data_IF_858337712171
#
_entry.id   IF_858337712171
#
_cell.length_a   1.000
_cell.length_b   1.000
_cell.length_c   1.000
_cell.angle_alpha   90.00
_cell.angle_beta   90.00
_cell.angle_gamma   90.00
#
_symmetry.space_group_name_H-M   'P 1'
#
loop_
_entity.id
_entity.type
_entity.pdbx_description
1 polymer ?
#
# COMPACT_ATOMS: atom_id res chain seq x y z
N UNK A 1 -22.83 -17.43 2.03
CA UNK A 1 -22.06 -17.72 3.01
C UNK A 1 -20.74 -17.87 2.49
N UNK A 2 -20.16 -18.18 1.51
CA UNK A 2 -18.72 -18.48 1.04
C UNK A 2 -18.54 -17.15 0.50
N UNK A 3 -18.96 -16.19 0.00
CA UNK A 3 -18.08 -14.82 -0.64
C UNK A 3 -18.16 -13.90 0.96
N UNK A 4 -19.07 -13.62 1.64
CA UNK A 4 -18.44 -13.05 2.79
C UNK A 4 -17.22 -13.15 3.31
N UNK A 5 -17.07 -14.91 3.52
CA UNK A 5 -15.87 -15.32 4.21
C UNK A 5 -14.54 -14.91 3.03
N UNK A 6 -14.83 -14.93 1.86
CA UNK A 6 -13.25 -14.87 0.94
C UNK A 6 -13.67 -13.36 1.13
N UNK A 7 -14.22 -12.33 1.02
CA UNK A 7 -14.03 -10.99 1.44
C UNK A 7 -13.30 -10.60 2.54
N UNK A 8 -14.01 -10.79 3.83
CA UNK A 8 -13.00 -11.07 4.99
C UNK A 8 -11.74 -11.13 4.66
N UNK A 9 -11.52 -12.42 3.80
CA UNK A 9 -9.99 -12.95 4.09
C UNK A 9 -9.16 -12.13 3.14
N UNK A 10 -10.06 -11.58 2.04
CA UNK A 10 -9.08 -10.60 1.63
C UNK A 10 -8.43 -9.15 1.92
N UNK A 11 -9.37 -8.86 2.46
CA UNK A 11 -9.40 -7.54 3.48
C UNK A 11 -8.64 -7.55 4.87
N UNK A 12 -8.88 -9.13 5.04
CA UNK A 12 -7.75 -9.47 6.06
C UNK A 12 -5.94 -9.62 5.98
N UNK A 13 -6.01 -9.97 4.57
CA UNK A 13 -4.89 -10.57 4.23
C UNK A 13 -3.73 -8.49 3.39
N UNK A 14 -5.05 -8.23 2.92
CA UNK A 14 -4.48 -6.75 2.51
C UNK A 14 -3.86 -6.06 3.64
N UNK A 15 -4.89 -6.51 4.85
CA UNK A 15 -4.27 -5.08 5.79
C UNK A 15 -3.16 -5.59 6.20
N UNK A 16 -2.65 -7.23 6.29
CA UNK A 16 -2.08 -7.90 7.27
C UNK A 16 -0.76 -7.61 6.52
N UNK A 17 -0.72 -7.43 5.18
CA UNK A 17 0.55 -6.91 4.17
C UNK A 17 0.74 -5.39 4.32
N UNK A 18 -0.70 -4.68 4.31
CA UNK A 18 0.37 -3.25 4.58
C UNK A 18 0.98 -3.07 5.87
N UNK A 19 0.31 -3.55 6.83
CA UNK A 19 0.82 -3.31 8.46
C UNK A 19 2.21 -3.90 8.34
N UNK A 20 2.65 -5.23 7.62
CA UNK A 20 3.92 -5.71 7.93
C UNK A 20 4.72 -5.07 6.87
N UNK A 21 4.28 -4.67 5.79
CA UNK A 21 5.45 -3.80 4.73
C UNK A 21 5.99 -2.72 4.92
N UNK A 22 5.48 -1.67 5.92
CA UNK A 22 6.60 -0.83 6.96
C UNK A 22 7.41 -1.19 7.54
N UNK A 23 7.62 -1.73 8.42
CA UNK A 23 8.51 -2.15 9.53
C UNK A 23 9.55 -3.04 8.60
N UNK A 24 8.83 -4.01 7.68
CA UNK A 24 10.03 -5.00 6.76
C UNK A 24 11.06 -3.81 6.40
N UNK A 25 10.23 -2.77 5.09
CA UNK A 25 11.43 -2.17 4.34
C UNK A 25 11.74 -1.22 5.49
N UNK A 26 11.51 -0.65 6.39
CA UNK A 26 12.44 -0.01 7.62
C UNK A 26 13.45 -0.97 7.88
N UNK A 27 13.75 -1.95 8.06
CA UNK A 27 15.01 -2.78 8.60
C UNK A 27 15.00 -3.20 7.85
N UNK A 28 15.16 -3.32 6.33
CA UNK A 28 16.11 -3.65 5.29
C UNK A 28 16.95 -2.36 4.79
N UNK A 29 15.95 -0.91 5.04
CA UNK A 29 16.73 -0.19 4.80
C UNK A 29 17.94 0.16 5.63
N UNK A 30 17.63 0.67 6.79
CA UNK A 30 18.17 0.93 8.10
C UNK A 30 19.95 0.60 8.14
N UNK A 31 20.36 -0.44 7.75
CA UNK A 31 21.74 -0.82 7.52
C UNK A 31 22.19 0.23 6.59
N UNK A 32 21.65 0.55 5.23
CA UNK A 32 22.02 0.64 4.07
C UNK A 32 22.00 2.68 4.41
N UNK A 33 21.32 3.39 5.07
CA UNK A 33 21.19 4.58 5.08
C UNK A 33 21.52 4.96 6.68
N UNK A 34 22.04 4.43 7.48
CA UNK A 34 22.24 4.79 8.87
C UNK A 34 21.08 4.13 9.57
N UNK A 35 21.40 3.83 10.80
CA UNK A 35 20.60 3.80 11.98
C UNK A 35 20.05 5.18 12.30
N UNK A 36 19.57 6.09 11.63
CA UNK A 36 19.86 7.60 12.73
C UNK A 36 18.22 7.95 12.60
N UNK A 37 17.46 8.32 13.52
CA UNK A 37 16.33 8.78 13.68
C UNK A 37 15.28 9.39 12.49
N UNK A 38 16.24 9.80 11.69
CA UNK A 38 15.59 10.61 10.47
C UNK A 38 15.41 9.49 9.51
N UNK A 39 15.98 8.37 9.23
CA UNK A 39 15.29 7.09 8.43
C UNK A 39 14.13 7.07 8.70
N UNK A 40 14.27 6.42 9.53
CA UNK A 40 12.79 5.91 10.51
C UNK A 40 11.98 6.64 10.21
N UNK A 41 12.28 8.37 10.52
CA UNK A 41 10.99 9.43 10.17
C UNK A 41 10.42 9.43 8.86
N UNK A 42 11.29 9.63 7.78
CA UNK A 42 11.12 9.77 6.33
C UNK A 42 10.46 8.20 5.90
N UNK A 43 11.07 7.03 6.68
CA UNK A 43 10.18 6.23 5.62
C UNK A 43 8.73 6.12 6.58
N UNK A 44 8.38 5.91 7.61
CA UNK A 44 7.37 6.76 8.59
C UNK A 44 6.26 7.28 7.21
N UNK A 45 6.60 8.68 7.35
CA UNK A 45 6.04 9.80 6.64
C UNK A 45 6.40 9.52 5.23
N UNK A 46 6.49 8.46 4.42
CA UNK A 46 6.11 7.99 2.96
C UNK A 46 5.27 7.03 3.23
N UNK A 47 5.48 6.22 4.40
CA UNK A 47 4.36 5.03 4.06
C UNK A 47 2.57 5.64 4.35
N UNK A 48 2.86 6.75 5.71
CA UNK A 48 2.05 7.24 5.90
C UNK A 48 1.32 8.20 4.54
N UNK A 49 1.94 8.90 4.38
CA UNK A 49 1.48 9.81 2.67
C UNK A 49 1.24 8.87 1.89
N UNK A 50 1.97 7.85 0.98
CA UNK A 50 1.20 6.84 0.28
C UNK A 50 -0.22 6.30 0.46
N UNK A 51 -0.07 6.14 1.67
CA UNK A 51 -1.45 5.37 2.32
C UNK A 51 -2.62 6.69 2.01
N UNK A 52 -2.38 7.84 2.24
CA UNK A 52 -3.28 9.46 2.53
C UNK A 52 -3.84 9.09 0.85
N UNK A 53 -2.74 9.14 0.09
CA UNK A 53 -2.59 9.34 -1.47
C UNK A 53 -4.09 8.14 -1.77
N UNK A 54 -3.12 6.96 -1.49
CA UNK A 54 -4.35 5.66 -1.80
C UNK A 54 -5.48 5.81 -1.67
N UNK A 55 -5.76 6.32 -0.27
CA UNK A 55 -7.65 6.48 0.26
C UNK A 55 -7.68 7.65 -0.66
N UNK A 56 -7.36 8.78 -1.08
CA UNK A 56 -7.89 9.94 -1.94
C UNK A 56 -8.43 9.63 -3.18
N UNK A 57 -6.91 8.94 -3.72
CA UNK A 57 -7.17 8.10 -5.12
C UNK A 57 -8.50 7.22 -4.90
N UNK A 58 -9.00 6.65 -3.95
CA UNK A 58 -9.93 5.69 -4.09
C UNK A 58 -11.36 6.90 -3.37
N UNK A 59 -11.24 7.52 -2.86
CA UNK A 59 -12.16 8.75 -3.20
C UNK A 59 -12.51 9.59 -4.22
N UNK A 60 -11.76 10.29 -4.76
CA UNK A 60 -11.83 11.06 -6.26
C UNK A 60 -12.04 9.91 -7.24
N UNK A 61 -11.90 8.59 -7.52
CA UNK A 61 -12.23 8.05 -8.43
C UNK A 61 -12.98 7.02 -8.43
N UNK A 62 -13.78 7.02 -6.98
CA UNK A 62 -14.31 5.87 -6.76
C UNK A 62 -15.44 5.07 -7.86
N UNK A 63 -16.40 6.12 -8.60
CA UNK A 63 -16.74 5.51 -9.69
C UNK A 63 -15.92 5.14 -11.19
N UNK A 64 -15.13 5.01 -11.09
CA UNK A 64 -14.40 4.44 -12.26
C UNK A 64 -13.78 3.51 -11.90
N UNK A 65 -13.49 2.80 -10.63
CA UNK A 65 -11.95 2.45 -9.88
C UNK A 65 -11.98 0.86 -10.47
N UNK A 66 -12.83 0.31 -11.23
CA UNK A 66 -13.06 -1.00 -11.85
C UNK A 66 -12.03 -1.06 -12.99
N UNK A 67 -11.93 -0.49 -13.65
CA UNK A 67 -10.68 -0.35 -15.06
C UNK A 67 -9.21 0.11 -14.66
N UNK A 68 -9.36 1.18 -13.68
CA UNK A 68 -8.01 1.70 -13.40
C UNK A 68 -7.19 1.01 -12.40
N UNK A 69 -8.09 0.51 -10.94
CA UNK A 69 -7.63 -0.23 -10.49
C UNK A 69 -7.27 -1.73 -10.78
N UNK A 70 -7.28 -1.96 -11.75
CA UNK A 70 -7.34 -3.28 -12.58
C UNK A 70 -5.46 -3.28 -12.95
N UNK A 71 -5.68 -1.86 -14.09
CA UNK A 71 -4.32 -1.88 -13.96
C UNK A 71 -3.39 -1.05 -13.24
N UNK A 72 -3.97 -0.43 -11.95
CA UNK A 72 -2.53 -0.63 -11.59
C UNK A 72 -2.82 -2.06 -10.47
N UNK A 73 -3.02 -2.64 -10.19
CA UNK A 73 -2.30 -4.12 -10.10
C UNK A 73 -1.94 -5.01 -11.06
N UNK A 74 -1.72 -4.71 -12.33
CA UNK A 74 -1.31 -5.08 -13.24
C UNK A 74 0.09 -4.69 -13.42
N UNK A 75 0.20 -3.23 -13.27
CA UNK A 75 1.41 -2.70 -12.48
C UNK A 75 2.29 -2.94 -11.79
N UNK A 76 1.57 -3.36 -10.43
CA UNK A 76 2.09 -3.74 -9.22
C UNK A 76 2.69 -5.06 -9.75
N UNK A 77 2.40 -6.02 -10.19
CA UNK A 77 2.67 -7.60 -10.44
C UNK A 77 3.89 -7.15 -11.49
N UNK A 78 3.75 -6.39 -12.36
CA UNK A 78 5.07 -6.15 -12.67
C UNK A 78 6.69 -5.72 -12.08
N UNK A 79 6.23 -4.39 -11.13
CA UNK A 79 6.95 -3.99 -10.46
C UNK A 79 7.56 -5.46 -9.24
N UNK A 80 7.46 -6.78 -9.28
CA UNK A 80 7.70 -7.59 -8.37
C UNK A 80 8.48 -7.65 -9.50
N UNK A 81 9.79 -8.62 -9.37
CA UNK A 81 10.51 -8.57 -8.22
C UNK A 81 10.91 -7.29 -7.63
N UNK A 82 10.93 -6.36 -6.46
CA UNK A 82 11.51 -5.25 -6.23
C UNK A 82 13.18 -5.33 -6.26
N UNK A 83 13.47 -4.84 -7.32
CA UNK A 83 15.20 -4.49 -7.84
C UNK A 83 15.47 -3.76 -6.47
N UNK A 84 16.10 -3.98 -5.42
CA UNK A 84 16.69 -3.31 -4.35
C UNK A 84 18.07 -2.75 -5.05
N UNK A 85 17.73 -1.83 -5.36
CA UNK A 85 19.41 -1.34 -5.97
C UNK A 85 19.53 -0.29 -4.63
N UNK A 86 20.79 -0.14 -3.77
CA UNK A 86 21.24 0.59 -2.85
C UNK A 86 21.78 1.29 -2.78
N UNK A 87 21.55 2.84 -2.99
CA UNK A 87 22.46 3.90 -3.36
C UNK A 87 24.06 3.96 -2.71
N UNK A 88 25.41 4.02 -3.36
CA UNK A 88 26.73 4.43 -3.03
C UNK A 88 26.70 4.75 -1.95
N UNK A 89 27.74 4.29 -0.79
CA UNK A 89 27.71 5.52 0.57
C UNK A 89 28.00 6.67 0.48
N UNK A 90 28.17 7.04 -0.74
CA UNK A 90 28.57 8.62 -0.72
C UNK A 90 27.19 9.45 -1.28
N UNK A 91 25.91 8.50 -1.39
CA UNK A 91 24.88 9.26 -1.76
C UNK A 91 23.96 9.59 -0.81
N UNK A 92 24.02 8.88 0.58
CA UNK A 92 23.17 8.84 1.83
C UNK A 92 23.05 10.41 1.99
N UNK A 93 21.57 10.68 1.40
CA UNK A 93 20.83 11.65 1.71
C UNK A 93 19.48 11.50 2.18
N UNK A 94 18.73 12.53 2.70
CA UNK A 94 16.79 12.45 2.96
C UNK A 94 16.24 12.47 1.58
N UNK A 95 16.75 12.94 0.66
CA UNK A 95 16.53 13.17 -0.69
C UNK A 95 16.36 11.68 -1.57
N UNK A 96 17.56 11.05 -1.45
CA UNK A 96 17.86 9.97 -1.87
C UNK A 96 17.38 9.18 -1.42
N UNK A 97 16.99 8.68 0.23
CA UNK A 97 15.96 7.97 0.26
C UNK A 97 14.95 7.66 0.16
N UNK A 98 14.24 8.82 0.15
CA UNK A 98 12.62 9.39 -0.45
C UNK A 98 12.54 8.89 -1.91
N UNK A 99 13.20 9.35 -2.66
CA UNK A 99 13.24 8.75 -4.03
C UNK A 99 13.42 7.42 -4.04
N UNK A 100 14.50 6.22 -3.18
CA UNK A 100 14.28 5.29 -3.59
C UNK A 100 12.99 4.41 -2.44
N UNK A 101 12.44 5.43 -1.75
CA UNK A 101 11.34 4.53 -1.23
C UNK A 101 9.97 5.11 -2.58
N UNK A 102 9.90 6.28 -3.31
CA UNK A 102 8.78 6.64 -4.20
C UNK A 102 9.43 5.23 -5.25
N UNK A 103 10.39 4.78 -5.67
CA UNK A 103 10.75 4.49 -6.82
C UNK A 103 10.08 2.97 -6.75
N UNK A 104 10.49 1.89 -5.82
CA UNK A 104 10.66 1.16 -5.10
C UNK A 104 9.29 1.08 -4.83
N UNK A 105 8.70 1.68 -3.78
CA UNK A 105 7.57 0.94 -2.79
C UNK A 105 6.51 1.57 -3.09
N UNK A 106 5.97 2.78 -3.78
CA UNK A 106 4.64 3.57 -4.13
C UNK A 106 3.83 2.61 -4.78
N UNK A 107 4.11 1.91 -5.57
CA UNK A 107 2.99 1.55 -6.49
C UNK A 107 2.98 0.15 -5.72
N UNK A 108 3.01 -1.16 -5.06
CA UNK A 108 3.18 -2.11 -4.61
C UNK A 108 1.75 -1.58 -3.09
N UNK A 109 2.83 -0.90 -2.34
CA UNK A 109 2.22 -0.09 -1.26
C UNK A 109 0.98 0.29 -1.49
N UNK A 110 0.69 1.66 -2.56
CA UNK A 110 -0.29 1.66 -3.19
C UNK A 110 -1.65 0.91 -3.41
N UNK A 111 -1.40 -0.08 -4.21
CA UNK A 111 -2.39 -1.04 -4.28
C UNK A 111 -2.59 -1.40 -3.01
N UNK A 112 -2.25 -2.06 -2.14
CA UNK A 112 -2.37 -2.50 -0.76
C UNK A 112 -2.82 -1.50 0.09
N UNK A 113 -2.72 0.05 -0.23
CA UNK A 113 -3.20 1.17 0.72
C UNK A 113 -4.66 0.88 0.07
N UNK A 114 -4.89 0.65 -0.73
CA UNK A 114 -6.70 1.15 -1.92
C UNK A 114 -7.49 0.00 -1.53
N UNK A 115 -6.80 -1.68 -1.13
CA UNK A 115 -7.32 -2.75 -1.10
C UNK A 115 -8.69 -2.93 -0.41
N UNK A 116 -8.62 -2.79 0.92
CA UNK A 116 -9.51 -2.34 2.38
C UNK A 116 -10.80 -1.13 1.49
N UNK A 117 -10.73 0.04 0.75
CA UNK A 117 -11.41 0.36 0.04
C UNK A 117 -12.39 0.07 -0.97
N UNK A 118 -11.77 -0.95 -1.70
CA UNK A 118 -12.09 -1.35 -2.60
C UNK A 118 -13.28 -2.41 -2.29
N UNK A 119 -12.69 -3.27 -1.39
CA UNK A 119 -13.39 -4.52 -0.82
C UNK A 119 -14.77 -3.91 0.09
N UNK A 120 -15.12 -2.88 0.60
CA UNK A 120 -15.85 -2.77 1.10
C UNK A 120 -16.97 -1.63 -0.11
N UNK A 121 -16.16 -1.13 -0.93
CA UNK A 121 -17.39 -0.66 -2.30
C UNK A 121 -17.61 -1.70 -3.09
N UNK A 122 -17.34 -2.82 -3.37
CA UNK A 122 -17.98 -4.16 -3.47
C UNK A 122 -19.00 -4.56 -2.52
N UNK A 123 -18.64 -5.02 -1.42
CA UNK A 123 -19.56 -5.36 0.00
C UNK A 123 -20.77 -4.37 -0.35
N UNK A 124 -20.33 -3.25 -0.29
CA UNK A 124 -21.68 -2.64 -0.51
C UNK A 124 -22.70 -2.12 -1.54
N UNK A 125 -22.07 -2.65 -2.78
CA UNK A 125 -22.52 -2.99 -3.67
C UNK A 125 -23.38 -4.05 -4.59
N UNK A 126 -22.79 -5.29 -3.40
CA UNK A 126 -23.51 -6.88 -3.76
C UNK A 126 -24.49 -7.07 -2.54
N UNK A 127 -24.33 -6.45 -1.84
CA UNK A 127 -25.13 -6.28 -0.37
C UNK A 127 -25.98 -5.26 0.29
N UNK A 128 -27.31 -4.90 -1.48
CA UNK A 128 -27.74 -3.78 -0.91
C UNK A 128 -28.90 -3.32 -0.19
N UNK A 129 -28.98 -4.27 0.99
CA UNK A 129 -30.31 -4.18 1.27
C UNK A 129 -29.98 -5.00 3.11
N UNK A 130 -28.87 -5.48 3.50
CA UNK A 130 -28.82 -5.74 4.80
C UNK A 130 -27.88 -5.35 5.77
N UNK A 131 -26.58 -5.05 5.57
CA UNK A 131 -25.37 -5.23 6.29
C UNK A 131 -24.62 -3.51 5.71
N UNK A 132 -23.96 -2.97 7.03
CA UNK A 132 -23.18 -2.06 6.71
C UNK A 132 -21.86 -2.85 6.53
N UNK A 133 -20.71 -1.91 5.55
CA UNK A 133 -19.65 -1.86 5.09
C UNK A 133 -19.01 -2.27 6.43
N UNK A 134 -19.21 -1.63 6.93
CA UNK A 134 -18.57 -1.56 8.51
C UNK A 134 -18.64 -3.01 9.50
N UNK A 135 -18.77 -3.94 8.64
CA UNK A 135 -18.77 -4.92 9.18
C UNK A 135 -17.71 -5.98 8.65
N UNK A 136 -17.41 -5.88 7.45
CA UNK A 136 -15.64 -6.04 7.11
C UNK A 136 -14.39 -5.66 8.18
N UNK A 137 -14.67 -5.25 9.24
CA UNK A 137 -13.56 -4.96 10.31
C UNK A 137 -13.87 -5.65 11.64
#
# INVERSE_FOLDING_TARGET
MSYNLILHFFVFMGSFLLFTMEPMVARIILPNFGGAFHVWSITITFFQGALFLGYAYCHYIAKSIGKFHFLLVLLALIWIPISITFPTPNEISPTALLLHLILNYSIPFGVLATTSVIAQSWFSYYNKNRESPYQLY
#
